data_IF_914861012652
#
_entry.id   IF_914861012652
#
_cell.length_a   1.000
_cell.length_b   1.000
_cell.length_c   1.000
_cell.angle_alpha   90.00
_cell.angle_beta   90.00
_cell.angle_gamma   90.00
#
_symmetry.space_group_name_H-M   'P 1'
#
loop_
_entity.id
_entity.type
_entity.pdbx_description
1 polymer ?
#
# COMPACT_ATOMS: atom_id res chain seq x y z
N UNK A 1 -7.94 4.16 1.12
CA UNK A 1 -8.38 2.59 0.91
C UNK A 1 -7.43 1.81 0.65
N UNK A 2 -6.94 0.48 0.52
CA UNK A 2 -6.24 -0.62 0.18
C UNK A 2 -6.70 -1.65 0.61
N UNK A 3 -7.48 -2.27 -0.77
CA UNK A 3 -8.18 -2.96 -0.95
C UNK A 3 -7.00 -4.74 -0.77
N UNK A 4 -7.50 -5.93 -0.75
CA UNK A 4 -6.57 -7.37 -0.66
C UNK A 4 -6.01 -7.25 -2.19
N UNK A 5 -6.94 -7.07 -3.02
CA UNK A 5 -5.93 -6.95 -4.50
C UNK A 5 -5.82 -5.90 -5.00
N UNK A 6 -4.89 -5.63 -5.27
CA UNK A 6 -4.08 -4.41 -5.97
C UNK A 6 -4.88 -4.25 -7.23
N UNK A 7 -5.78 -4.03 -8.18
CA UNK A 7 -6.01 -3.51 -10.03
C UNK A 7 -4.57 -2.32 -10.29
N UNK A 8 -4.26 -2.75 -11.26
CA UNK A 8 -3.38 -1.83 -11.57
C UNK A 8 -3.66 -2.00 -13.45
N UNK A 9 -3.90 -0.63 -14.06
CA UNK A 9 -3.98 -0.47 -15.55
C UNK A 9 -2.72 -0.55 -16.16
N UNK A 10 -3.44 -0.24 -17.24
CA UNK A 10 -2.09 -0.92 -18.60
C UNK A 10 -1.37 0.51 -18.93
N UNK A 11 -0.84 1.38 -18.03
CA UNK A 11 0.12 2.57 -17.72
C UNK A 11 1.09 2.41 -16.95
N UNK A 12 1.80 3.88 -17.20
CA UNK A 12 3.11 3.95 -16.27
C UNK A 12 3.04 3.58 -15.12
N UNK A 13 4.21 3.49 -13.64
CA UNK A 13 4.01 3.60 -12.46
C UNK A 13 3.44 5.06 -12.36
N UNK A 14 3.55 6.17 -12.81
CA UNK A 14 3.35 7.58 -12.51
C UNK A 14 1.71 7.56 -12.44
N UNK A 15 1.30 7.08 -13.48
CA UNK A 15 -0.25 7.07 -13.38
C UNK A 15 -1.22 5.97 -12.68
N UNK A 16 -0.52 5.01 -12.51
CA UNK A 16 -0.82 4.02 -11.57
C UNK A 16 -1.00 4.26 -10.02
N UNK A 17 -0.03 5.46 -9.76
CA UNK A 17 -0.14 5.94 -8.58
C UNK A 17 -0.89 6.99 -8.29
N UNK A 18 -0.74 8.13 -9.08
CA UNK A 18 -1.47 9.61 -9.45
C UNK A 18 -2.79 8.90 -10.32
N UNK A 19 -3.18 7.95 -9.94
CA UNK A 19 -4.84 7.64 -10.40
C UNK A 19 -5.95 8.11 -10.44
N UNK A 20 -6.52 8.47 -11.74
CA UNK A 20 -7.56 9.16 -12.04
C UNK A 20 -6.79 11.13 -12.03
N UNK A 21 -5.49 11.08 -12.28
CA UNK A 21 -5.48 12.41 -12.41
C UNK A 21 -4.91 12.95 -13.71
N UNK A 22 -4.88 14.05 -14.38
CA UNK A 22 -4.79 14.12 -15.92
C UNK A 22 -3.13 14.16 -15.93
N UNK A 23 -2.59 13.65 -16.82
CA UNK A 23 -1.21 13.44 -16.75
C UNK A 23 0.04 14.83 -16.52
N UNK A 24 -1.06 16.01 -17.31
CA UNK A 24 -0.47 17.22 -17.06
C UNK A 24 -0.36 17.78 -15.71
N UNK A 25 -1.21 17.59 -14.77
CA UNK A 25 -1.25 17.92 -13.57
C UNK A 25 -0.54 16.99 -12.29
N UNK A 26 -0.02 15.79 -13.09
CA UNK A 26 0.64 14.79 -11.60
C UNK A 26 2.24 15.85 -10.83
N UNK A 27 1.55 15.75 -9.81
CA UNK A 27 2.77 16.13 -9.25
C UNK A 27 3.79 15.28 -8.75
N UNK A 28 5.08 15.02 -9.73
CA UNK A 28 6.22 14.26 -9.89
C UNK A 28 6.91 14.07 -8.13
N UNK A 29 7.01 15.19 -8.06
CA UNK A 29 7.56 15.24 -6.23
C UNK A 29 6.94 14.36 -5.47
N UNK A 30 5.63 14.59 -5.33
CA UNK A 30 4.65 13.96 -4.54
C UNK A 30 4.65 12.73 -4.73
N UNK A 31 4.69 12.31 -6.06
CA UNK A 31 4.96 10.56 -6.74
C UNK A 31 6.22 9.82 -5.86
N UNK A 32 7.65 10.84 -5.46
CA UNK A 32 8.54 10.02 -4.57
C UNK A 32 8.53 10.02 -3.93
N UNK A 33 7.44 11.23 -3.19
CA UNK A 33 8.02 10.97 -1.44
C UNK A 33 6.67 9.84 -1.01
N UNK A 34 5.59 9.24 -1.84
CA UNK A 34 4.76 8.36 -1.45
C UNK A 34 5.44 7.01 -1.88
N UNK A 35 6.54 6.97 -3.02
CA UNK A 35 7.20 6.23 -3.56
C UNK A 35 8.15 5.35 -2.00
N UNK A 36 9.15 6.69 -1.19
CA UNK A 36 10.10 6.45 0.10
C UNK A 36 8.87 6.03 0.90
N UNK A 37 7.42 6.57 0.62
CA UNK A 37 7.00 6.50 2.52
C UNK A 37 6.60 4.67 2.24
N UNK A 38 5.97 4.31 0.79
CA UNK A 38 5.89 2.87 0.25
C UNK A 38 6.72 2.08 0.28
N UNK A 39 8.22 2.63 0.74
CA UNK A 39 9.98 1.63 0.56
C UNK A 39 10.14 1.59 -1.22
N UNK A 40 9.62 2.11 -2.18
CA UNK A 40 9.52 1.66 -3.15
C UNK A 40 10.55 2.27 -4.18
N UNK A 41 11.07 3.37 -3.46
CA UNK A 41 11.80 4.73 -4.15
C UNK A 41 13.31 3.73 -5.33
N UNK A 42 13.92 2.96 -3.97
CA UNK A 42 14.92 2.27 -4.92
C UNK A 42 14.31 1.08 -6.31
N UNK A 43 13.57 0.68 -5.30
CA UNK A 43 13.07 -0.44 -6.80
C UNK A 43 12.56 0.34 -7.90
N UNK A 44 12.08 1.61 -8.06
CA UNK A 44 12.01 1.99 -9.37
C UNK A 44 12.81 2.84 -9.97
N UNK A 45 14.19 3.62 -9.20
CA UNK A 45 15.24 3.82 -9.81
C UNK A 45 15.81 3.31 -10.51
N UNK A 46 16.05 1.78 -10.09
CA UNK A 46 17.05 0.37 -11.09
C UNK A 46 16.37 0.34 -11.86
N UNK A 47 14.77 0.98 -12.22
CA UNK A 47 13.94 0.50 -13.82
C UNK A 47 14.42 1.69 -14.71
N UNK A 48 14.92 0.79 -15.98
CA UNK A 48 15.33 1.91 -17.29
C UNK A 48 14.62 2.92 -17.81
N UNK A 49 13.59 2.71 -17.29
CA UNK A 49 12.42 4.20 -17.82
C UNK A 49 11.85 4.67 -16.35
N UNK A 50 12.48 4.08 -15.25
CA UNK A 50 12.04 4.61 -13.96
C UNK A 50 10.77 4.73 -13.46
N UNK A 51 9.88 6.08 -13.40
CA UNK A 51 8.57 6.75 -13.47
C UNK A 51 7.91 5.58 -14.69
N UNK A 52 7.97 6.29 -15.23
CA UNK A 52 7.72 6.36 -16.63
C UNK A 52 7.44 4.39 -17.49
N UNK A 53 8.09 3.79 -16.86
CA UNK A 53 7.95 2.09 -16.83
C UNK A 53 6.49 1.36 -16.57
N UNK A 54 5.76 1.27 -17.81
CA UNK A 54 4.40 0.84 -18.14
C UNK A 54 4.30 -0.73 -16.97
N UNK A 55 3.53 -0.70 -16.20
CA UNK A 55 2.62 -2.19 -15.36
C UNK A 55 1.53 -2.39 -15.66
N UNK A 56 1.02 -3.11 -15.25
CA UNK A 56 0.15 -3.97 -15.69
C UNK A 56 0.17 -4.97 -16.30
N UNK A 57 -1.10 -6.26 -17.16
CA UNK A 57 -1.38 -6.84 -17.94
C UNK A 57 0.18 -6.86 -18.88
N UNK A 58 0.00 -5.75 -19.19
CA UNK A 58 1.09 -5.19 -20.79
C UNK A 58 2.71 -4.84 -20.18
N UNK A 59 2.36 -4.50 -18.63
CA UNK A 59 4.09 -3.88 -18.52
C UNK A 59 4.75 -4.90 -17.84
N UNK A 60 5.78 -4.50 -17.28
CA UNK A 60 6.63 -5.72 -16.32
C UNK A 60 5.92 -6.33 -15.43
N UNK A 61 6.32 -7.49 -15.05
CA UNK A 61 5.56 -8.01 -14.03
C UNK A 61 5.78 -7.87 -12.88
N UNK A 62 5.54 -7.26 -11.50
CA UNK A 62 5.89 -7.10 -10.01
C UNK A 62 5.41 -8.03 -9.35
N UNK A 63 6.30 -8.31 -7.94
CA UNK A 63 5.94 -9.37 -7.33
C UNK A 63 4.76 -8.67 -6.47
N UNK A 64 4.21 -9.90 -5.85
CA UNK A 64 2.96 -9.33 -5.17
C UNK A 64 3.10 -8.08 -3.93
N UNK A 65 3.95 -8.20 -3.53
CA UNK A 65 4.60 -6.81 -2.72
C UNK A 65 4.63 -5.74 -2.96
N UNK A 66 5.37 -5.61 -4.13
CA UNK A 66 5.63 -4.85 -4.99
C UNK A 66 4.38 -4.09 -5.55
N UNK A 67 3.80 -4.67 -6.04
CA UNK A 67 2.20 -4.36 -6.45
C UNK A 67 1.40 -3.86 -4.94
N UNK A 68 1.14 -4.56 -4.37
CA UNK A 68 0.55 -4.31 -3.26
C UNK A 68 1.08 -2.58 -2.72
N UNK A 69 2.67 -2.40 -2.31
CA UNK A 69 3.45 -0.66 -2.22
C UNK A 69 2.78 0.07 -3.57
N UNK A 70 2.83 -0.71 -4.24
CA UNK A 70 1.77 0.98 -5.34
C UNK A 70 0.75 0.98 -5.15
N UNK A 71 0.01 0.10 -4.63
CA UNK A 71 -1.58 0.46 -4.03
C UNK A 71 -0.96 1.49 -2.61
N UNK A 72 -0.49 1.15 -1.80
CA UNK A 72 -0.44 2.21 -0.72
C UNK A 72 0.18 3.24 -0.97
N UNK A 73 1.46 3.65 -1.82
CA UNK A 73 1.53 4.93 -2.51
C UNK A 73 0.30 5.56 -3.32
N UNK A 74 -0.13 4.84 -4.21
CA UNK A 74 -1.58 5.56 -4.48
C UNK A 74 -2.34 5.67 -3.63
N UNK A 75 -2.82 5.15 -2.25
CA UNK A 75 -3.48 5.90 -1.15
C UNK A 75 -2.92 6.76 -0.82
N UNK A 76 -1.99 7.26 -0.65
CA UNK A 76 -0.97 8.61 0.21
C UNK A 76 -0.74 9.58 -0.87
N UNK A 77 -1.39 9.27 -2.33
CA UNK A 77 -0.70 10.63 -2.89
C UNK A 77 -1.80 11.53 -3.08
N UNK A 78 -2.99 11.30 -2.50
CA UNK A 78 -3.94 12.38 -1.94
C UNK A 78 -4.13 12.73 -0.26
N UNK A 79 -2.71 12.46 0.24
CA UNK A 79 -2.13 12.58 1.60
C UNK A 79 -4.03 12.60 2.87
N UNK A 80 -4.03 11.14 2.87
CA UNK A 80 -5.35 11.25 3.48
C UNK A 80 -5.08 10.96 5.39
N UNK A 81 -6.09 11.64 6.24
CA UNK A 81 -5.78 11.28 7.32
C UNK A 81 -5.91 10.15 7.70
N UNK A 82 -6.60 9.47 7.32
CA UNK A 82 -7.41 7.74 7.64
C UNK A 82 -7.32 7.23 5.81
N UNK A 83 -6.11 5.77 6.74
CA UNK A 83 -5.95 4.64 5.96
C UNK A 83 -6.76 2.98 6.02
N UNK A 84 -7.50 2.87 5.44
CA UNK A 84 -7.78 1.49 5.64
C UNK A 84 -7.35 0.48 4.98
N UNK A 85 -7.09 -0.54 5.49
CA UNK A 85 -6.18 -1.88 4.83
C UNK A 85 -7.33 -3.31 5.36
N UNK A 86 -7.81 -3.24 4.13
CA UNK A 86 -8.48 -4.32 3.94
C UNK A 86 -7.58 -6.00 3.37
N UNK A 87 -7.40 -6.79 4.00
CA UNK A 87 -6.36 -7.96 4.25
C UNK A 87 -5.26 -7.66 3.41
N UNK A 88 -4.35 -6.22 3.23
CA UNK A 88 -3.28 -5.88 2.48
C UNK A 88 -2.25 -6.66 2.14
N UNK A 89 -2.27 -7.65 2.89
CA UNK A 89 -1.32 -8.87 3.25
C UNK A 89 -1.10 -10.05 3.26
N UNK A 90 -2.52 -10.89 3.12
CA UNK A 90 -3.64 -12.00 3.22
C UNK A 90 -2.75 -13.03 1.80
N UNK A 91 -2.46 -12.39 1.19
CA UNK A 91 -1.85 -13.10 -0.40
C UNK A 91 0.04 -13.51 -0.06
N UNK A 92 0.55 -12.73 0.22
CA UNK A 92 1.99 -12.59 1.00
C UNK A 92 2.33 -13.60 1.39
N UNK A 93 3.29 -13.96 1.03
CA UNK A 93 4.43 -14.91 1.60
C UNK A 93 5.33 -14.24 2.61
N UNK A 94 5.94 -14.79 4.10
CA UNK A 94 6.21 -13.79 5.22
C UNK A 94 7.27 -12.73 4.82
N UNK A 95 8.14 -12.95 4.32
CA UNK A 95 9.10 -12.09 4.00
C UNK A 95 9.40 -10.77 2.93
N UNK A 96 7.77 -11.02 2.09
CA UNK A 96 6.94 -9.80 1.48
C UNK A 96 5.73 -9.01 2.57
N UNK A 97 5.48 -9.67 2.78
CA UNK A 97 4.49 -9.00 4.56
C UNK A 97 5.29 -8.31 5.25
N UNK A 98 6.23 -8.86 5.98
CA UNK A 98 7.11 -8.28 6.72
C UNK A 98 7.96 -7.17 5.96
N UNK A 99 8.10 -6.57 4.97
CA UNK A 99 8.10 -5.41 3.79
C UNK A 99 7.10 -4.52 3.77
N UNK A 100 6.47 -5.17 3.93
CA UNK A 100 4.90 -4.33 3.23
C UNK A 100 4.44 -3.69 5.17
N UNK A 101 4.31 -4.45 5.92
CA UNK A 101 4.16 -4.36 7.29
C UNK A 101 5.27 -3.35 7.88
N UNK A 102 6.11 -3.09 7.73
CA UNK A 102 7.26 -1.96 7.77
C UNK A 102 7.21 -0.84 6.89
N UNK A 103 6.61 -0.50 5.76
CA UNK A 103 5.42 1.05 5.31
C UNK A 103 5.18 1.16 5.96
N UNK A 104 3.64 0.24 6.21
CA UNK A 104 2.38 0.17 7.11
C UNK A 104 2.83 0.97 8.53
N UNK A 105 4.10 0.40 9.38
CA UNK A 105 4.21 0.66 10.66
C UNK A 105 4.83 2.32 10.63
N UNK A 106 5.49 2.26 9.67
CA UNK A 106 6.14 4.14 9.59
C UNK A 106 4.90 4.81 9.94
N UNK A 107 3.79 4.71 9.37
CA UNK A 107 2.59 5.98 9.81
C UNK A 107 1.97 5.71 11.17
N UNK A 108 2.29 4.88 12.09
CA UNK A 108 2.14 4.70 13.41
C UNK A 108 2.44 5.65 13.87
N UNK A 109 1.09 6.33 14.78
CA UNK A 109 1.27 8.19 15.47
C UNK A 109 1.05 9.26 14.10
N UNK A 110 1.39 9.17 12.73
CA UNK A 110 0.92 9.68 11.90
C UNK A 110 -0.30 9.65 10.95
N UNK A 111 -0.90 8.83 10.88
CA UNK A 111 -2.29 8.72 10.31
C UNK A 111 -3.27 8.33 11.02
N UNK A 112 -4.31 8.26 11.14
CA UNK A 112 -5.84 6.98 11.46
C UNK A 112 -5.46 5.67 10.75
N UNK A 113 -5.44 4.57 11.24
CA UNK A 113 -5.12 3.16 10.52
C UNK A 113 -6.49 2.59 11.06
N UNK A 114 -7.26 2.00 9.90
CA UNK A 114 -8.06 0.69 10.23
C UNK A 114 -7.77 -0.21 9.72
N UNK A 115 -6.86 -1.54 10.54
CA UNK A 115 -6.71 -2.80 9.83
C UNK A 115 -7.33 -3.98 9.49
N UNK A 116 -8.10 -4.35 8.84
CA UNK A 116 -8.89 -6.04 9.12
C UNK A 116 -7.94 -6.51 8.19
N UNK A 117 -7.72 -7.96 8.81
CA UNK A 117 -6.45 -8.69 9.03
C UNK A 117 -7.10 -9.92 9.75
N UNK A 118 -6.16 -11.11 9.06
CA UNK A 118 -6.49 -12.88 9.69
C UNK A 118 -5.28 -13.01 10.71
N UNK A 119 -4.14 -12.31 10.57
CA UNK A 119 -3.19 -12.57 11.12
C UNK A 119 -2.10 -12.21 11.96
N UNK A 120 -2.54 -12.73 13.23
CA UNK A 120 -2.07 -12.27 14.35
C UNK A 120 -0.79 -10.78 14.25
N UNK A 121 0.11 -11.39 13.63
CA UNK A 121 1.75 -10.51 13.50
C UNK A 121 1.32 -9.15 12.58
N UNK A 122 0.17 -9.32 11.77
CA UNK A 122 -0.41 -7.84 11.33
C UNK A 122 -0.88 -7.12 12.00
N UNK A 123 -1.74 -7.32 13.26
CA UNK A 123 -2.13 -6.17 14.28
C UNK A 123 -0.95 -6.23 15.49
N UNK A 124 -0.22 -6.90 15.87
CA UNK A 124 0.66 -6.82 17.14
C UNK A 124 1.03 -5.48 17.43
N UNK A 125 0.96 -4.29 16.49
CA UNK A 125 1.56 -3.06 16.58
C UNK A 125 -0.12 -2.34 16.45
N UNK A 126 -1.15 -2.47 16.63
CA UNK A 126 -2.27 -1.43 16.51
C UNK A 126 -2.70 -1.02 18.43
N UNK A 127 -3.22 -0.31 18.19
CA UNK A 127 -3.35 0.38 19.96
C UNK A 127 -4.84 -0.19 20.04
N UNK A 128 -5.31 -0.33 19.12
CA UNK A 128 -6.68 -0.78 19.87
C UNK A 128 -7.07 -1.85 18.82
N UNK A 129 -7.25 -3.57 19.60
CA UNK A 129 -8.06 -4.29 18.44
C UNK A 129 -9.05 -4.88 19.24
N UNK A 130 -10.69 -4.88 17.66
CA UNK A 130 -11.08 -5.52 17.87
C UNK A 130 -11.53 -6.80 17.24
N UNK A 131 -12.76 -7.81 17.93
CA UNK A 131 -12.59 -8.67 17.12
C UNK A 131 -14.31 -8.72 16.91
N UNK A 132 -14.46 -9.47 16.08
CA UNK A 132 -15.87 -9.60 15.23
C UNK A 132 -16.24 -10.82 15.32
N UNK A 133 -17.25 -11.41 16.25
CA UNK A 133 -17.39 -12.78 16.72
C UNK A 133 -19.06 -12.61 17.54
N UNK A 134 -19.75 -13.25 16.39
CA UNK A 134 -20.84 -13.89 16.57
C UNK A 134 -22.08 -12.35 16.43
N UNK A 135 -21.82 -11.50 14.95
CA UNK A 135 -22.06 -10.25 15.13
C UNK A 135 -21.84 -9.16 15.95
N UNK A 136 -21.37 -9.54 16.82
CA UNK A 136 -21.01 -8.59 17.70
C UNK A 136 -18.94 -7.90 17.66
N UNK A 137 -18.85 -6.83 18.18
CA UNK A 137 -17.68 -6.32 18.14
C UNK A 137 -17.27 -6.15 19.12
N UNK A 138 -16.09 -6.89 19.74
CA UNK A 138 -15.76 -6.63 21.34
C UNK A 138 -14.15 -6.14 21.15
N UNK A 139 -13.19 -5.43 21.85
CA UNK A 139 -12.90 -4.89 21.85
C UNK A 139 -11.45 -6.00 22.82
N UNK A 140 -10.14 -6.53 22.54
CA UNK A 140 -9.32 -7.57 22.99
C UNK A 140 -7.92 -6.87 22.86
N UNK A 141 -7.54 -7.95 24.08
CA UNK A 141 -5.63 -7.95 23.63
C UNK A 141 -5.44 -9.14 23.31
N UNK A 142 -4.33 -8.60 22.70
CA UNK A 142 -3.48 -9.95 22.45
C UNK A 142 -2.69 -11.06 23.23
#
# INVERSE_FOLDING_TARGET
YIPQSIYLIDESIRENIAFGIDADKIDEKRIWEVLEEAQLEEFIEELPEGLDTTIGDRGIRLSGGQRQRIGIARALYHNPEILVFDEATSALDNETEAAVMEAVNSFHGKKTMVIIAHRLNTIEKCDIIYKVENEKIVETSL
#
